data_IF_202343297423
#
_entry.id   IF_202343297423
#
_cell.length_a   1.000
_cell.length_b   1.000
_cell.length_c   1.000
_cell.angle_alpha   90.00
_cell.angle_beta   90.00
_cell.angle_gamma   90.00
#
_symmetry.space_group_name_H-M   'P 1'
#
loop_
_entity.id
_entity.type
_entity.pdbx_description
1 polymer ?
#
# COMPACT_ATOMS: atom_id res chain seq x y z
N UNK A 1 3.08 4.91 14.05
CA UNK A 1 2.54 3.60 12.95
C UNK A 1 1.24 3.67 13.31
N UNK A 2 0.31 2.89 12.36
CA UNK A 2 -1.03 3.18 12.38
C UNK A 2 -1.36 1.42 11.79
N UNK A 3 -2.83 1.30 11.51
CA UNK A 3 -3.10 0.22 11.79
C UNK A 3 -4.28 -0.08 10.46
N UNK A 4 -3.70 -1.26 9.79
CA UNK A 4 -4.92 -1.16 8.27
C UNK A 4 -5.45 -2.57 8.35
N UNK A 5 -6.46 -2.14 7.66
CA UNK A 5 -7.81 -3.84 7.51
C UNK A 5 -7.59 -3.48 5.63
N UNK A 6 -7.08 -4.56 5.15
CA UNK A 6 -7.14 -5.46 3.59
C UNK A 6 -8.90 -6.07 3.16
N UNK A 7 -9.38 -5.73 2.34
CA UNK A 7 -10.89 -6.80 2.28
C UNK A 7 -10.01 -7.43 1.07
N UNK A 8 -9.52 -8.51 1.28
CA UNK A 8 -9.34 -9.02 0.21
C UNK A 8 -10.58 -9.98 -0.31
N UNK A 9 -10.50 -9.68 -1.60
CA UNK A 9 -11.64 -10.74 -2.61
C UNK A 9 -11.24 -11.56 -2.98
N UNK A 10 -10.78 -11.81 -4.09
CA UNK A 10 -10.70 -13.54 -5.23
C UNK A 10 -9.14 -13.22 -4.71
N UNK A 11 -8.01 -12.42 -4.53
CA UNK A 11 -6.99 -11.87 -4.46
C UNK A 11 -6.11 -12.15 -3.11
N UNK A 12 -6.57 -13.15 -2.02
CA UNK A 12 -5.91 -12.71 -0.83
C UNK A 12 -4.91 -14.15 -1.48
N UNK A 13 -4.46 -15.11 -2.15
CA UNK A 13 -3.37 -15.92 -1.93
C UNK A 13 -2.22 -15.58 -2.63
N UNK A 14 -2.42 -14.55 -3.89
CA UNK A 14 -1.77 -13.81 -4.33
C UNK A 14 -0.92 -12.82 -3.64
N UNK A 15 -1.96 -12.22 -2.68
CA UNK A 15 -1.07 -10.69 -2.30
C UNK A 15 -0.21 -11.38 -1.10
N UNK A 16 -1.02 -12.30 -0.30
CA UNK A 16 -0.40 -12.80 0.77
C UNK A 16 0.72 -14.18 0.81
N UNK A 17 0.62 -14.39 0.04
CA UNK A 17 1.62 -15.64 -0.63
C UNK A 17 2.96 -14.92 -1.30
N UNK A 18 2.83 -13.65 -1.72
CA UNK A 18 3.39 -12.84 -2.45
C UNK A 18 3.88 -11.81 -1.96
N UNK A 19 3.83 -11.55 -0.88
CA UNK A 19 4.19 -10.43 0.23
C UNK A 19 3.98 -9.03 0.28
N UNK A 20 2.84 -8.85 -0.72
CA UNK A 20 1.38 -7.53 -1.24
C UNK A 20 0.30 -7.57 -1.09
N UNK A 21 0.08 -5.82 -0.96
CA UNK A 21 -1.13 -5.59 -1.31
C UNK A 21 -0.98 -4.83 -2.38
N UNK A 22 -2.37 -4.67 -3.19
CA UNK A 22 -2.31 -3.96 -4.66
C UNK A 22 -3.89 -3.42 -5.12
N UNK A 23 -3.90 -2.25 -5.68
CA UNK A 23 -4.82 -1.79 -5.84
C UNK A 23 -5.03 -0.92 -7.02
N UNK A 24 -5.98 -1.21 -8.20
CA UNK A 24 -6.10 0.22 -9.25
C UNK A 24 -5.59 1.68 -8.57
N UNK A 25 -5.45 2.65 -9.12
CA UNK A 25 -5.54 3.74 -8.88
C UNK A 25 -7.09 4.47 -9.55
N UNK A 26 -7.60 4.21 -9.98
CA UNK A 26 -9.20 4.71 -10.52
C UNK A 26 -10.03 3.22 -10.47
N UNK A 27 -11.21 3.50 -9.96
CA UNK A 27 -12.56 2.78 -10.57
C UNK A 27 -12.31 2.32 -11.75
N UNK A 28 -13.16 1.70 -12.57
CA UNK A 28 -13.24 0.91 -14.06
C UNK A 28 -13.83 2.09 -14.69
N UNK A 29 -14.63 2.53 -13.82
CA UNK A 29 -15.37 4.17 -14.95
C UNK A 29 -14.34 5.81 -14.51
N UNK A 30 -13.37 5.54 -13.94
CA UNK A 30 -12.37 6.61 -13.94
C UNK A 30 -12.70 7.26 -12.88
N UNK A 31 -13.58 7.18 -11.81
CA UNK A 31 -13.70 7.86 -10.72
C UNK A 31 -12.71 7.41 -9.73
N UNK A 32 -12.53 8.42 -8.52
CA UNK A 32 -11.56 7.92 -7.64
C UNK A 32 -12.67 7.36 -6.38
N UNK A 33 -11.97 6.51 -5.77
CA UNK A 33 -12.30 5.62 -4.71
C UNK A 33 -11.45 5.82 -3.24
N UNK A 34 -11.86 6.20 -2.15
CA UNK A 34 -11.35 6.52 -0.90
C UNK A 34 -10.61 5.57 -0.40
N UNK A 35 -10.83 4.43 -0.46
CA UNK A 35 -10.81 3.37 -0.20
C UNK A 35 -8.57 2.74 -1.19
N UNK A 36 -9.07 3.32 -2.44
CA UNK A 36 -7.40 3.29 -3.01
C UNK A 36 -6.64 4.03 -2.72
N UNK A 37 -7.14 5.78 -2.55
CA UNK A 37 -6.02 6.70 -2.05
C UNK A 37 -5.69 6.18 -0.34
N UNK A 38 -6.06 5.69 0.17
CA UNK A 38 -6.06 4.87 1.31
C UNK A 38 -4.43 4.22 1.26
N UNK A 39 -4.48 3.09 0.20
CA UNK A 39 -2.86 3.24 0.34
C UNK A 39 -1.88 4.17 0.16
N UNK A 40 -2.07 5.18 -0.40
CA UNK A 40 -1.05 6.25 -0.55
C UNK A 40 -0.28 6.65 1.25
N UNK A 41 -1.70 6.16 1.95
CA UNK A 41 -1.29 6.85 3.30
C UNK A 41 -0.53 6.17 4.31
N UNK A 42 0.05 4.57 3.82
CA UNK A 42 0.68 3.49 4.36
C UNK A 42 2.34 3.73 4.42
N UNK A 43 2.70 3.55 5.68
CA UNK A 43 4.25 4.12 5.40
C UNK A 43 4.68 2.70 6.52
N UNK A 44 5.81 2.96 5.97
CA UNK A 44 7.31 1.74 6.48
C UNK A 44 6.89 1.59 7.98
N UNK A 45 6.35 0.13 8.55
CA UNK A 45 6.22 -0.54 9.83
C UNK A 45 4.68 -0.63 10.08
N UNK A 46 3.53 0.28 9.64
CA UNK A 46 2.27 0.08 9.52
C UNK A 46 2.40 -1.52 9.50
N UNK A 47 1.16 -1.75 10.51
CA UNK A 47 0.58 -3.23 10.52
C UNK A 47 -0.82 -3.40 9.48
N UNK A 48 -0.79 -4.04 9.13
CA UNK A 48 -1.90 -4.91 7.99
C UNK A 48 -2.55 -5.75 8.46
N UNK A 49 -4.29 -5.58 8.43
CA UNK A 49 -4.66 -7.22 8.98
C UNK A 49 -5.20 -7.46 7.58
N UNK A 50 -5.16 -8.69 7.22
CA UNK A 50 -5.25 -9.96 5.32
C UNK A 50 -6.97 -10.31 6.28
N UNK A 51 -7.98 -9.48 5.80
CA UNK A 51 -9.23 -10.11 6.08
C UNK A 51 -9.89 -11.01 4.58
N UNK A 52 -9.95 -12.27 4.37
CA UNK A 52 -10.73 -12.85 3.32
C UNK A 52 -11.48 -14.35 4.09
N UNK A 53 -12.63 -14.08 3.07
CA UNK A 53 -13.68 -15.24 2.87
C UNK A 53 -14.21 -15.49 5.17
N UNK A 54 -14.69 -14.06 5.44
CA UNK A 54 -15.12 -13.93 6.71
C UNK A 54 -14.02 -14.33 7.87
N UNK A 55 -12.84 -14.21 7.46
CA UNK A 55 -11.87 -14.60 8.67
C UNK A 55 -10.97 -13.13 8.66
N UNK A 56 -10.27 -12.88 9.63
CA UNK A 56 -8.92 -12.33 9.57
C UNK A 56 -8.01 -13.62 9.14
N UNK A 57 -6.91 -13.54 8.45
CA UNK A 57 -5.87 -14.84 8.25
C UNK A 57 -4.63 -14.72 8.28
N UNK A 58 -4.36 -13.60 8.49
CA UNK A 58 -2.53 -12.61 8.14
C UNK A 58 -2.57 -11.56 9.38
N UNK A 59 -1.72 -10.93 9.43
CA UNK A 59 -0.48 -9.84 9.55
C UNK A 59 0.41 -9.92 9.26
N UNK A 60 0.10 -8.50 8.72
CA UNK A 60 1.76 -8.39 8.03
C UNK A 60 2.30 -7.13 8.31
N UNK A 61 3.76 -6.43 8.34
CA UNK A 61 4.40 -5.24 8.55
C UNK A 61 4.67 -4.82 7.10
N UNK A 62 4.50 -3.62 6.99
CA UNK A 62 4.24 -2.90 5.75
C UNK A 62 6.16 -2.52 5.53
N UNK A 63 6.79 -2.85 4.46
CA UNK A 63 8.27 -2.45 4.39
C UNK A 63 8.36 -1.62 3.90
N UNK A 64 7.58 -0.69 3.01
CA UNK A 64 7.86 0.56 2.44
C UNK A 64 6.86 1.27 2.50
N UNK A 65 6.36 2.96 2.25
CA UNK A 65 5.96 3.18 1.56
C UNK A 65 5.03 3.06 0.34
N UNK A 66 3.67 3.46 -0.14
CA UNK A 66 3.15 2.99 -1.16
C UNK A 66 3.78 3.90 -2.17
N UNK A 67 4.10 2.58 -3.09
CA UNK A 67 4.14 3.16 -4.16
C UNK A 67 3.50 2.71 -6.11
N UNK A 68 4.13 3.47 -6.99
CA UNK A 68 2.98 2.86 -8.24
C UNK A 68 3.40 1.86 -9.03
N UNK A 69 2.67 0.60 -8.88
CA UNK A 69 3.43 -0.67 -9.91
C UNK A 69 2.57 -1.41 -10.50
N UNK A 70 2.58 -1.74 -12.18
CA UNK A 70 1.52 -2.02 -12.89
C UNK A 70 0.92 -3.47 -12.26
N UNK A 71 0.04 -3.75 -13.25
CA UNK A 71 -0.88 -4.91 -12.18
C UNK A 71 0.09 -6.09 -12.54
N UNK A 72 0.27 -7.01 -11.16
CA UNK A 72 0.81 -8.22 -11.36
C UNK A 72 0.68 -9.10 -12.39
N UNK A 73 1.95 -9.86 -13.03
CA UNK A 73 1.08 -10.39 -14.19
C UNK A 73 0.15 -11.79 -13.32
N UNK A 74 0.53 -12.25 -12.35
CA UNK A 74 -0.01 -13.34 -11.63
C UNK A 74 -0.98 -13.07 -11.60
N UNK A 75 -1.89 -11.82 -11.31
CA UNK A 75 -3.16 -12.29 -11.50
C UNK A 75 -3.99 -12.42 -12.24
N UNK A 76 -3.39 -12.91 -13.31
CA UNK A 76 -3.90 -13.30 -14.78
C UNK A 76 -5.06 -12.51 -15.33
N UNK A 77 -5.82 -13.89 -15.49
CA UNK A 77 -7.86 -13.54 -16.07
C UNK A 77 -8.54 -12.64 -15.15
N UNK A 78 -8.73 -12.63 -13.60
CA UNK A 78 -8.92 -11.84 -12.84
C UNK A 78 -8.76 -10.51 -12.65
N UNK A 79 -7.42 -9.81 -13.08
CA UNK A 79 -7.10 -8.93 -13.43
C UNK A 79 -7.51 -8.39 -14.93
N UNK A 80 -7.96 -8.25 -15.22
CA UNK A 80 -8.26 -8.12 -16.96
C UNK A 80 -9.20 -6.71 -16.81
N UNK A 81 -9.91 -6.76 -16.08
CA UNK A 81 -11.00 -5.44 -15.64
C UNK A 81 -10.23 -4.23 -15.16
N UNK A 82 -8.68 -4.44 -14.34
CA UNK A 82 -8.30 -3.26 -13.78
C UNK A 82 -7.43 -2.49 -14.79
N UNK A 83 -6.95 -1.20 -14.34
CA UNK A 83 -5.94 -0.55 -15.35
C UNK A 83 -5.10 -0.64 -15.17
N UNK A 84 -3.86 -0.45 -15.97
CA UNK A 84 -2.69 -1.02 -16.46
C UNK A 84 -1.71 -0.94 -14.97
N UNK A 85 -1.65 0.25 -14.41
CA UNK A 85 -1.00 1.10 -13.00
C UNK A 85 -2.59 1.22 -12.19
N UNK A 86 -0.90 0.32 -10.72
CA UNK A 86 -1.77 0.46 -9.19
C UNK A 86 -0.60 1.27 -8.47
N UNK A 87 -1.50 1.06 -7.16
CA UNK A 87 -0.66 1.42 -5.99
C UNK A 87 -0.26 -0.01 -5.25
N UNK A 88 0.75 -0.15 -4.91
CA UNK A 88 1.29 -1.15 -4.12
C UNK A 88 2.01 -1.03 -2.91
N UNK A 89 2.07 -1.78 -1.96
CA UNK A 89 2.68 -2.06 -0.60
C UNK A 89 3.31 -2.97 -0.64
N UNK A 90 4.46 -3.58 -0.30
CA UNK A 90 4.68 -4.32 0.05
C UNK A 90 4.92 -5.09 1.50
N UNK A 91 4.64 -6.06 2.17
CA UNK A 91 4.33 -6.52 3.27
C UNK A 91 4.56 -8.03 3.79
N UNK A 92 5.25 -7.84 4.70
CA UNK A 92 5.88 -8.90 5.25
C UNK A 92 4.39 -9.75 6.19
N UNK A 93 4.18 -10.40 5.40
CA UNK A 93 2.51 -11.08 5.95
C UNK A 93 3.18 -12.08 6.92
N UNK A 94 2.45 -12.41 7.86
CA UNK A 94 2.67 -13.81 8.97
C UNK A 94 0.67 -14.23 8.56
N UNK A 95 0.90 -15.64 8.39
CA UNK A 95 -0.54 -16.29 8.55
C UNK A 95 -0.81 -16.60 10.19
N UNK A 96 -1.96 -16.09 10.73
CA UNK A 96 -2.51 -16.86 11.83
C UNK A 96 -2.83 -17.83 11.80
N UNK A 97 -1.85 -18.73 12.96
CA UNK A 97 -2.20 -20.43 12.87
C UNK A 97 -3.69 -20.81 13.09
N UNK A 98 -4.62 -19.58 13.63
CA UNK A 98 -5.98 -20.40 13.77
C UNK A 98 -6.70 -18.93 13.38
N UNK A 99 -7.07 -19.06 11.92
CA UNK A 99 -7.95 -17.62 11.79
C UNK A 99 -8.86 -16.99 12.36
N UNK A 100 -9.28 -15.63 12.53
CA UNK A 100 -10.35 -15.54 13.26
C UNK A 100 -11.66 -15.23 12.00
N UNK A 101 -12.15 -16.18 12.99
CA UNK A 101 -13.86 -15.90 12.42
C UNK A 101 -14.91 -14.37 12.72
N UNK A 102 -14.64 -13.56 12.17
CA UNK A 102 -14.83 -12.50 12.90
C UNK A 102 -16.77 -12.40 13.15
N UNK A 103 -17.63 -13.34 12.24
CA UNK A 103 -18.67 -13.20 12.22
C UNK A 103 -18.95 -14.13 13.74
N UNK A 104 -17.89 -14.75 14.47
CA UNK A 104 -18.02 -15.35 15.66
C UNK A 104 -17.87 -14.23 16.78
N UNK A 105 -17.07 -13.28 16.77
CA UNK A 105 -16.66 -12.32 17.52
C UNK A 105 -17.67 -11.22 17.53
N UNK A 106 -18.15 -10.83 16.54
CA UNK A 106 -18.92 -9.44 16.10
C UNK A 106 -19.48 -8.58 17.40
N UNK A 107 -19.78 -9.48 18.23
CA UNK A 107 -20.27 -8.84 19.44
C UNK A 107 -19.05 -7.84 20.12
N UNK A 108 -17.96 -7.98 20.18
CA UNK A 108 -16.88 -7.54 20.38
C UNK A 108 -16.43 -6.89 19.29
N UNK A 109 -16.10 -7.05 18.32
CA UNK A 109 -15.72 -6.37 17.58
C UNK A 109 -16.48 -4.64 16.86
N UNK A 110 -17.97 -4.83 17.36
CA UNK A 110 -18.78 -4.14 16.38
C UNK A 110 -18.57 -2.58 17.34
N UNK A 111 -18.64 -2.70 18.77
CA UNK A 111 -18.61 -1.16 18.98
C UNK A 111 -16.86 -0.57 18.80
N UNK A 112 -16.13 -1.49 18.55
CA UNK A 112 -14.43 -0.65 18.07
C UNK A 112 -14.93 -0.28 16.73
N UNK A 113 -15.61 -0.47 15.48
CA UNK A 113 -15.97 -0.13 14.14
C UNK A 113 -15.63 1.67 14.06
N UNK A 114 -15.35 1.86 13.29
CA UNK A 114 -15.41 3.53 13.08
C UNK A 114 -16.45 3.50 12.14
N UNK A 115 -17.03 4.76 12.90
CA UNK A 115 -18.66 4.92 12.19
C UNK A 115 -18.62 5.53 10.62
N UNK A 116 -17.23 6.29 10.19
CA UNK A 116 -17.35 6.11 8.80
C UNK A 116 -16.12 5.46 8.94
N UNK A 117 -16.16 4.71 6.67
CA UNK A 117 -14.75 4.37 6.17
C UNK A 117 -14.89 2.41 6.83
N UNK A 118 -15.85 2.12 7.75
CA UNK A 118 -15.08 1.04 8.13
C UNK A 118 -15.05 -0.19 7.19
N UNK A 119 -14.05 -0.90 7.50
CA UNK A 119 -13.82 -2.08 6.74
C UNK A 119 -14.69 -3.35 6.47
N UNK A 120 -15.97 -3.27 7.61
CA UNK A 120 -16.55 -4.53 8.10
C UNK A 120 -18.00 -3.57 8.59
N UNK A 121 -19.13 -4.31 7.96
CA UNK A 121 -20.62 -4.02 7.88
C UNK A 121 -20.50 -4.60 9.76
N UNK A 122 -21.63 -3.92 10.01
CA UNK A 122 -21.62 -4.30 11.41
C UNK A 122 -22.09 -5.39 11.93
N UNK A 123 -22.90 -6.58 10.42
CA UNK A 123 -23.19 -8.11 10.27
C UNK A 123 -21.38 -8.65 10.63
N UNK A 124 -20.43 -8.56 10.66
CA UNK A 124 -19.22 -8.55 10.33
C UNK A 124 -18.68 -9.23 9.04
N UNK A 125 -19.72 -8.84 7.98
CA UNK A 125 -19.53 -9.36 6.57
C UNK A 125 -18.41 -8.08 6.03
N UNK A 126 -17.27 -8.56 5.33
CA UNK A 126 -16.51 -7.83 4.68
C UNK A 126 -17.56 -6.43 4.03
N UNK A 127 -17.22 -5.29 3.88
CA UNK A 127 -17.48 -4.02 3.19
C UNK A 127 -17.04 -4.00 2.04
N UNK A 128 -17.68 -4.69 0.58
CA UNK A 128 -16.88 -4.20 -0.61
C UNK A 128 -16.42 -3.53 -1.49
N UNK A 129 -16.72 -2.75 -0.92
CA UNK A 129 -16.16 -0.99 -1.55
C UNK A 129 -15.01 -0.76 -0.36
N UNK A 130 -14.66 -1.44 0.13
CA UNK A 130 -13.39 -0.68 1.32
C UNK A 130 -12.55 -2.34 0.99
N UNK A 131 -11.13 -1.59 0.53
CA UNK A 131 -10.35 -2.32 -0.12
C UNK A 131 -9.34 -2.25 1.14
N UNK A 132 -8.68 -1.49 1.27
CA UNK A 132 -7.90 -1.04 2.67
C UNK A 132 -8.61 0.39 3.40
N UNK A 133 -8.80 0.41 4.84
CA UNK A 133 -9.45 1.12 5.38
C UNK A 133 -8.47 1.38 6.46
N UNK A 134 -8.40 2.80 7.54
CA UNK A 134 -7.59 2.43 8.44
C UNK A 134 -8.42 2.31 9.81
N UNK A 135 -7.57 1.45 10.88
CA UNK A 135 -8.67 0.84 12.01
C UNK A 135 -8.13 1.28 13.01
N UNK A 136 -9.01 1.94 14.31
CA UNK A 136 -8.55 2.58 14.95
C UNK A 136 -7.73 1.56 16.49
N UNK A 137 -6.68 1.92 16.71
CA UNK A 137 -5.65 1.05 17.91
C UNK A 137 -6.37 -0.14 18.65
N UNK A 138 -7.72 0.28 19.22
CA UNK A 138 -8.61 -0.30 20.25
C UNK A 138 -8.99 -1.28 19.28
N UNK A 139 -9.45 -1.41 18.16
CA UNK A 139 -9.86 -2.15 17.39
C UNK A 139 -8.49 -3.36 16.94
N UNK A 140 -7.44 -2.87 16.64
CA UNK A 140 -6.25 -4.07 16.44
C UNK A 140 -5.89 -4.64 17.15
N UNK A 141 -5.64 -3.92 18.58
CA UNK A 141 -5.37 -4.74 19.88
C UNK A 141 -6.39 -5.52 20.29
N UNK A 142 -7.59 -5.35 19.46
CA UNK A 142 -8.79 -6.59 20.26
C UNK A 142 -9.05 -7.69 19.41
N UNK A 143 -8.31 -7.46 18.11
CA UNK A 143 -8.45 -8.73 16.81
C UNK A 143 -7.16 -9.74 17.60
N UNK A 144 -5.95 -8.83 17.70
CA UNK A 144 -4.79 -10.04 18.02
C UNK A 144 -4.90 -10.04 19.27
N UNK A 145 -5.75 -9.83 20.55
CA UNK A 145 -5.88 -10.46 21.37
C UNK A 145 -6.92 -11.58 21.18
N UNK A 146 -7.73 -11.74 20.26
CA UNK A 146 -8.32 -13.12 19.99
C UNK A 146 -7.78 -14.03 18.86
N UNK A 147 -7.09 -13.11 18.00
CA UNK A 147 -6.48 -14.24 17.02
C UNK A 147 -5.13 -14.74 17.74
N UNK A 148 -4.04 -13.87 18.33
CA UNK A 148 -2.82 -14.30 18.86
C UNK A 148 -2.29 -13.58 19.79
N UNK A 149 -2.36 -13.74 21.05
CA UNK A 149 -2.34 -13.43 22.42
C UNK A 149 -0.66 -13.23 22.32
N UNK A 150 0.02 -14.14 21.89
CA UNK A 150 1.69 -13.72 21.69
C UNK A 150 2.07 -12.47 20.97
N UNK A 151 1.74 -12.52 20.04
CA UNK A 151 2.10 -11.35 19.04
C UNK A 151 1.71 -10.29 19.55
N UNK A 152 0.15 -10.06 20.20
CA UNK A 152 0.06 -8.79 20.90
C UNK A 152 1.13 -8.42 21.97
N UNK A 153 2.06 -9.28 23.28
CA UNK A 153 2.79 -9.09 23.61
C UNK A 153 3.78 -8.53 23.54
N UNK A 154 4.29 -9.27 22.15
CA UNK A 154 5.18 -8.87 21.89
C UNK A 154 5.17 -7.57 20.61
N UNK A 155 4.20 -7.46 20.52
CA UNK A 155 4.36 -5.64 20.16
C UNK A 155 4.10 -4.72 20.85
N UNK A 156 3.69 -5.30 22.26
CA UNK A 156 3.52 -4.41 23.18
C UNK A 156 4.99 -4.23 23.92
N UNK A 157 5.70 -4.80 23.61
CA UNK A 157 7.30 -5.29 24.48
C UNK A 157 7.96 -4.62 23.55
N UNK A 158 8.01 -4.73 22.13
CA UNK A 158 8.68 -4.24 20.96
C UNK A 158 9.29 -3.14 20.81
N UNK A 159 10.95 -2.76 21.41
CA UNK A 159 10.87 -1.34 20.95
C UNK A 159 11.13 -0.75 19.79
N UNK A 160 11.21 -2.01 18.73
CA UNK A 160 10.79 -1.69 17.41
C UNK A 160 9.81 -0.58 16.72
N UNK A 161 8.67 -0.46 17.64
CA UNK A 161 7.46 0.08 17.55
C UNK A 161 7.47 1.22 17.93
N UNK A 162 8.65 2.38 18.69
CA UNK A 162 8.69 3.69 19.48
C UNK A 162 9.14 4.40 18.23
N UNK A 163 8.63 5.41 18.09
CA UNK A 163 8.24 6.57 16.90
C UNK A 163 9.47 6.97 16.75
N UNK A 164 10.62 6.60 17.56
CA UNK A 164 11.86 7.24 17.71
C UNK A 164 12.64 5.80 17.12
N UNK A 165 12.28 5.26 16.25
CA UNK A 165 12.97 4.06 15.67
C UNK A 165 14.05 4.56 14.83
N UNK A 166 14.87 4.70 14.34
CA UNK A 166 15.72 4.82 13.36
C UNK A 166 14.96 4.61 11.69
N UNK A 167 14.92 5.36 11.01
CA UNK A 167 14.17 5.12 9.94
C UNK A 167 15.08 4.11 9.16
N UNK A 168 14.89 3.15 8.72
CA UNK A 168 15.46 2.32 7.93
C UNK A 168 15.62 2.48 6.49
N UNK A 169 16.58 3.05 5.86
CA UNK A 169 16.79 3.16 4.94
C UNK A 169 15.85 2.87 3.52
N UNK A 170 15.32 3.47 2.54
CA UNK A 170 14.52 3.27 1.93
C UNK A 170 14.88 2.59 0.64
N UNK A 171 14.57 1.36 0.39
CA UNK A 171 14.97 0.31 -0.17
C UNK A 171 14.12 0.60 -1.49
N UNK A 172 14.81 1.15 -2.57
CA UNK A 172 13.65 1.09 -4.02
C UNK A 172 13.55 -0.02 -3.91
N UNK A 173 12.83 -0.91 -3.87
CA UNK A 173 12.33 -2.11 -4.06
C UNK A 173 12.59 -2.75 -5.78
N UNK A 174 13.73 -3.68 -5.51
CA UNK A 174 13.88 -4.28 -6.83
C UNK A 174 12.87 -4.40 -7.95
N UNK A 175 11.50 -4.52 -7.63
CA UNK A 175 10.41 -4.34 -8.57
C UNK A 175 9.96 -3.06 -9.83
N UNK A 176 10.78 -2.08 -8.64
CA UNK A 176 10.60 -0.71 -9.24
C UNK A 176 11.71 -0.15 -9.76
N UNK A 177 12.84 -0.62 -9.59
CA UNK A 177 13.65 -0.96 -10.52
C UNK A 177 13.94 -1.50 -11.93
N UNK A 178 13.18 -2.86 -11.86
CA UNK A 178 13.05 -3.08 -12.64
C UNK A 178 11.94 -2.88 -13.86
N UNK A 179 11.17 -1.74 -13.63
CA UNK A 179 10.03 -1.75 -14.15
C UNK A 179 10.80 -0.02 -14.90
N UNK A 180 11.39 0.43 -13.60
CA UNK A 180 11.66 1.62 -14.54
C UNK A 180 12.58 1.93 -15.50
N UNK A 181 13.47 0.63 -15.69
CA UNK A 181 14.70 -0.04 -16.87
C UNK A 181 13.42 -0.50 -17.95
N UNK A 182 12.87 -1.06 -17.60
CA UNK A 182 12.05 -1.03 -18.78
C UNK A 182 11.17 -0.25 -19.47
N UNK A 183 10.60 0.80 -18.76
CA UNK A 183 9.71 1.95 -19.41
C UNK A 183 11.03 2.50 -20.16
N UNK A 184 12.00 2.99 -19.60
CA UNK A 184 13.73 3.26 -20.22
C UNK A 184 14.02 2.68 -21.72
N UNK A 185 13.53 1.50 -22.00
CA UNK A 185 14.11 0.93 -22.36
C UNK A 185 13.15 1.05 -23.61
N UNK A 186 11.69 0.91 -23.31
CA UNK A 186 10.25 1.42 -24.26
C UNK A 186 10.91 2.41 -24.92
N UNK A 187 11.43 3.67 -24.21
CA UNK A 187 11.29 5.11 -24.87
C UNK A 187 12.57 5.02 -25.50
N UNK A 188 13.62 4.51 -25.20
CA UNK A 188 14.50 4.49 -25.97
C UNK A 188 14.03 3.77 -27.48
N UNK A 189 13.43 2.78 -27.54
CA UNK A 189 12.96 1.97 -28.48
C UNK A 189 11.96 2.43 -29.45
N UNK A 190 11.44 3.48 -29.06
CA UNK A 190 10.47 4.44 -29.79
C UNK A 190 10.50 4.81 -31.00
N UNK A 191 10.55 4.75 -32.43
CA UNK A 191 11.14 5.09 -33.28
C UNK A 191 10.62 6.72 -33.36
N UNK A 192 8.91 6.56 -33.02
CA UNK A 192 8.02 7.84 -33.25
C UNK A 192 8.60 9.14 -32.65
N UNK A 193 9.33 8.91 -31.59
CA UNK A 193 9.58 10.14 -30.59
C UNK A 193 11.05 10.44 -31.13
N UNK A 194 11.49 11.61 -31.76
CA UNK A 194 12.36 12.51 -31.80
C UNK A 194 13.57 11.59 -30.19
N UNK A 195 14.80 11.76 -30.61
CA UNK A 195 15.56 10.83 -30.16
C UNK A 195 16.01 12.75 -28.73
N UNK A 196 16.25 13.66 -29.19
CA UNK A 196 16.02 14.32 -28.08
C UNK A 196 14.79 14.68 -27.04
N UNK A 197 13.91 14.04 -27.65
CA UNK A 197 12.31 14.18 -26.48
C UNK A 197 12.60 12.36 -26.09
N UNK A 198 12.64 11.49 -26.34
CA UNK A 198 13.31 10.22 -25.64
C UNK A 198 14.51 10.85 -24.58
N UNK A 199 15.44 11.21 -25.05
CA UNK A 199 16.82 12.03 -23.85
C UNK A 199 15.98 12.74 -23.22
N UNK A 200 15.24 13.38 -22.96
CA UNK A 200 14.73 14.58 -22.33
C UNK A 200 13.29 13.88 -21.34
N UNK A 201 13.05 12.71 -21.27
CA UNK A 201 11.71 12.03 -21.01
C UNK A 201 12.86 10.49 -19.63
N UNK A 202 13.81 10.54 -20.76
CA UNK A 202 14.66 9.93 -19.26
C UNK A 202 15.64 10.74 -18.16
N UNK A 203 15.90 11.83 -18.94
CA UNK A 203 16.70 12.63 -18.00
C UNK A 203 15.74 13.04 -16.77
N UNK A 204 14.24 13.39 -16.86
CA UNK A 204 13.23 13.27 -16.04
C UNK A 204 12.94 12.71 -14.64
N UNK A 205 13.50 11.42 -15.20
CA UNK A 205 13.38 10.59 -14.14
C UNK A 205 14.24 10.86 -12.78
N UNK A 206 15.84 11.36 -13.45
CA UNK A 206 16.80 11.68 -12.28
C UNK A 206 16.70 13.14 -11.80
N UNK A 207 15.39 14.01 -12.12
CA UNK A 207 15.20 15.45 -12.15
C UNK A 207 16.19 16.07 -12.88
N UNK A 208 16.56 16.20 -14.41
CA UNK A 208 17.54 16.89 -14.87
C UNK A 208 17.28 17.25 -16.03
N UNK A 209 17.94 18.10 -17.04
CA UNK A 209 17.60 18.35 -17.93
C UNK A 209 16.17 19.70 -18.34
N UNK A 210 15.03 19.37 -19.23
CA UNK A 210 14.33 20.05 -19.39
C UNK A 210 13.34 20.65 -18.05
N UNK A 211 13.55 19.12 -17.71
CA UNK A 211 12.17 18.92 -16.84
C UNK A 211 12.86 19.59 -15.34
N UNK A 212 14.31 19.64 -14.86
CA UNK A 212 14.26 20.35 -13.90
C UNK A 212 14.00 22.21 -14.61
N UNK A 213 14.46 22.60 -15.40
CA UNK A 213 14.41 24.06 -16.05
C UNK A 213 12.76 24.21 -15.94
N UNK A 214 12.00 23.45 -16.09
CA UNK A 214 10.41 23.59 -15.85
C UNK A 214 10.31 23.61 -14.58
N UNK A 215 10.68 22.57 -13.44
CA UNK A 215 9.77 22.91 -12.31
C UNK A 215 10.41 24.06 -11.44
N UNK A 216 11.58 24.72 -11.59
CA UNK A 216 12.14 25.86 -10.92
C UNK A 216 11.37 27.05 -11.69
N UNK A 217 10.98 27.15 -12.82
CA UNK A 217 10.11 28.26 -13.21
C UNK A 217 8.57 28.49 -12.28
N UNK A 218 8.24 27.07 -11.55
CA UNK A 218 6.92 27.10 -10.75
C UNK A 218 7.21 27.05 -9.31
N UNK A 219 8.11 26.12 -9.13
CA UNK A 219 8.61 26.45 -7.91
C UNK A 219 10.19 26.81 -7.25
N UNK A 220 9.44 28.04 -6.21
CA UNK A 220 10.52 28.59 -5.21
C UNK A 220 11.85 27.64 -4.48
N UNK A 221 12.64 28.21 -4.34
CA UNK A 221 13.22 27.23 -3.41
C UNK A 221 12.50 26.94 -1.63
N UNK A 222 13.06 25.66 -1.48
CA UNK A 222 12.11 25.17 -0.41
C UNK A 222 12.10 25.96 1.03
N UNK A 223 11.01 26.34 1.59
CA UNK A 223 10.34 27.13 1.99
C UNK A 223 11.21 26.46 3.66
N UNK A 224 11.41 25.19 4.02
CA UNK A 224 12.11 24.37 4.90
C UNK A 224 13.31 24.58 5.24
N UNK A 225 14.38 24.63 4.45
CA UNK A 225 16.17 24.99 3.97
C UNK A 225 16.73 25.97 3.69
N UNK A 226 16.00 27.35 3.58
CA UNK A 226 15.93 28.78 3.21
C UNK A 226 17.64 28.52 2.39
N UNK A 227 18.07 27.74 1.28
CA UNK A 227 19.45 27.49 0.99
C UNK A 227 19.01 27.88 -0.37
N UNK A 228 19.84 29.09 -1.13
CA UNK A 228 19.94 29.68 -2.69
C UNK A 228 20.97 28.79 -2.91
N UNK A 229 21.07 27.93 -3.36
CA UNK A 229 21.93 27.54 -4.16
C UNK A 229 22.61 28.42 -5.37
N UNK A 230 23.69 28.92 -5.10
CA UNK A 230 24.55 29.55 -5.99
C UNK A 230 24.78 28.78 -7.36
#
# INVERSE_FOLDING_TARGET
MRFWWVNHKKTFRHEVDNGYIWCPKRKRNGALNHFYETLRDVQQGDLIFSFASTKVQAVGVARQPCYSCPKPDEFGKVGDLWNALGWRVDVDFMRFPRPLRVKDVIGEIRPLLTERYSPLKPTGDGNQNAYLAEIPRGLAAKVLSLADPLLLGLMQSAPVLREDAPQVPTFEPPVLVEWEEQIERKIEATISLPETTRRALIDARRGQGRFKEAVHRYEWPDPVSGTIQN
#
